data_IF_980045367417
#
_entry.id   IF_980045367417
#
_cell.length_a   1.000
_cell.length_b   1.000
_cell.length_c   1.000
_cell.angle_alpha   90.00
_cell.angle_beta   90.00
_cell.angle_gamma   90.00
#
_symmetry.space_group_name_H-M   'P 1'
#
loop_
_entity.id
_entity.type
_entity.pdbx_description
1 polymer ?
#
# COMPACT_ATOMS: atom_id res chain seq x y z
N UNK A 1 23.88 9.92 -2.49
CA UNK A 1 23.11 9.78 -1.02
C UNK A 1 21.17 10.26 -1.34
N UNK A 2 20.66 9.48 -0.37
CA UNK A 2 19.11 9.65 -0.62
C UNK A 2 19.06 10.77 -0.60
N UNK A 3 17.65 11.25 -1.16
CA UNK A 3 16.90 12.84 -0.93
C UNK A 3 15.87 12.43 0.43
N UNK A 4 15.35 11.20 0.85
CA UNK A 4 14.52 10.82 2.17
C UNK A 4 15.70 10.97 3.37
N UNK A 5 15.24 11.63 4.50
CA UNK A 5 15.78 12.02 5.41
C UNK A 5 15.89 11.02 6.28
N UNK A 6 14.43 10.55 6.60
CA UNK A 6 14.37 9.75 7.20
C UNK A 6 14.63 7.82 6.92
N UNK A 7 15.35 7.49 7.86
CA UNK A 7 15.67 5.66 7.35
C UNK A 7 14.42 5.27 7.18
N UNK A 8 14.12 4.46 6.58
CA UNK A 8 12.98 3.21 6.46
C UNK A 8 13.21 2.12 8.19
N UNK A 9 12.19 1.66 8.44
CA UNK A 9 12.05 0.46 9.39
C UNK A 9 12.39 -0.85 8.56
N UNK A 10 11.82 -0.80 7.43
CA UNK A 10 11.84 -1.61 6.56
C UNK A 10 12.64 -1.94 5.27
N UNK A 11 13.27 -2.98 4.98
CA UNK A 11 13.98 -2.85 3.37
C UNK A 11 12.86 -2.77 2.60
N UNK A 12 12.96 -1.77 1.27
CA UNK A 12 12.30 -1.13 0.33
C UNK A 12 13.07 -1.86 -1.17
N UNK A 13 12.69 -3.14 -1.57
CA UNK A 13 13.35 -3.62 -2.62
C UNK A 13 12.25 -3.63 -4.02
N UNK A 14 13.07 -3.03 -4.75
CA UNK A 14 12.60 -2.35 -6.60
C UNK A 14 12.93 -3.48 -6.95
N UNK A 15 12.36 -4.59 -7.85
CA UNK A 15 12.35 -5.81 -8.95
C UNK A 15 11.84 -5.16 -9.99
N UNK A 16 12.72 -5.33 -11.24
CA UNK A 16 11.96 -5.70 -12.81
C UNK A 16 12.16 -7.40 -13.14
N UNK A 17 11.18 -8.09 -13.43
CA UNK A 17 11.33 -9.48 -13.87
C UNK A 17 11.26 -9.22 -14.92
N UNK A 18 12.23 -10.04 -15.33
CA UNK A 18 12.16 -11.10 -17.38
C UNK A 18 10.55 -11.85 -17.61
N UNK A 19 10.70 -12.21 -18.37
CA UNK A 19 9.73 -13.32 -18.83
C UNK A 19 8.44 -13.38 -17.60
N UNK A 20 7.68 -12.43 -17.74
CA UNK A 20 6.58 -12.14 -17.48
C UNK A 20 5.55 -12.64 -18.30
N UNK A 21 5.86 -12.27 -19.33
CA UNK A 21 4.76 -12.72 -20.76
C UNK A 21 5.46 -14.41 -21.22
N UNK A 22 6.88 -14.85 -20.64
CA UNK A 22 6.79 -16.10 -20.76
C UNK A 22 6.35 -16.62 -19.48
N UNK A 23 5.54 -16.81 -19.20
CA UNK A 23 4.62 -17.32 -18.33
C UNK A 23 5.24 -17.36 -16.61
N UNK A 24 5.59 -16.07 -16.35
CA UNK A 24 6.65 -15.33 -15.38
C UNK A 24 7.54 -16.23 -14.97
N UNK A 25 8.69 -16.34 -15.62
CA UNK A 25 9.49 -16.70 -15.47
C UNK A 25 10.66 -16.51 -14.53
N UNK A 26 10.42 -15.10 -14.64
CA UNK A 26 11.55 -14.10 -13.72
C UNK A 26 10.98 -13.79 -12.57
N UNK A 27 9.62 -14.15 -12.24
CA UNK A 27 9.45 -13.80 -10.44
C UNK A 27 9.56 -15.98 -10.24
N UNK A 28 8.95 -16.56 -11.04
CA UNK A 28 8.93 -17.85 -10.67
C UNK A 28 10.24 -17.97 -10.19
N UNK A 29 11.60 -17.67 -10.84
CA UNK A 29 13.19 -18.16 -10.56
C UNK A 29 13.21 -17.22 -9.49
N UNK A 30 12.94 -15.98 -9.29
CA UNK A 30 13.60 -15.62 -7.79
C UNK A 30 12.93 -15.91 -6.80
N UNK A 31 11.69 -16.40 -6.61
CA UNK A 31 10.78 -17.29 -5.28
C UNK A 31 11.83 -18.92 -5.25
N UNK A 32 12.32 -19.65 -6.46
CA UNK A 32 12.81 -20.20 -6.05
C UNK A 32 14.40 -19.90 -5.58
N UNK A 33 14.94 -18.49 -5.98
CA UNK A 33 16.19 -18.66 -5.61
C UNK A 33 16.36 -17.28 -5.36
N UNK A 34 15.73 -17.11 -3.82
CA UNK A 34 16.09 -15.88 -3.55
C UNK A 34 17.22 -14.90 -2.88
N UNK A 35 17.34 -13.24 -3.37
CA UNK A 35 18.64 -13.34 -2.99
C UNK A 35 17.88 -12.33 -1.91
N UNK A 36 17.13 -11.75 -1.54
CA UNK A 36 16.51 -11.79 -0.18
C UNK A 36 15.60 -12.19 0.53
N UNK A 37 15.46 -12.57 1.79
CA UNK A 37 14.80 -14.26 2.29
C UNK A 37 13.04 -12.87 2.12
N UNK A 38 12.59 -14.25 1.41
CA UNK A 38 10.80 -13.92 1.84
C UNK A 38 9.96 -14.12 2.70
N UNK A 39 10.78 -14.67 3.82
CA UNK A 39 9.92 -14.43 5.04
C UNK A 39 9.99 -12.79 5.31
N UNK A 40 8.45 -12.55 6.06
CA UNK A 40 7.73 -11.63 6.41
C UNK A 40 7.85 -10.39 5.24
N UNK A 41 7.85 -10.81 3.84
CA UNK A 41 8.15 -10.08 2.83
C UNK A 41 6.19 -9.89 2.31
N UNK A 42 6.10 -8.62 1.68
CA UNK A 42 4.84 -8.11 1.01
C UNK A 42 4.99 -7.73 -0.17
N UNK A 43 4.64 -8.02 -1.64
CA UNK A 43 4.76 -7.92 -2.71
C UNK A 43 3.31 -6.81 -2.79
N UNK A 44 4.04 -5.81 -3.56
CA UNK A 44 2.83 -5.00 -4.43
C UNK A 44 3.98 -4.74 -5.65
N UNK A 45 2.74 -6.00 -6.94
CA UNK A 45 3.45 -5.72 -7.93
C UNK A 45 2.77 -4.86 -9.20
N UNK A 46 3.11 -4.26 -10.40
CA UNK A 46 2.67 -3.21 -10.75
C UNK A 46 2.89 -3.66 -12.05
N UNK A 47 1.36 -3.90 -12.83
CA UNK A 47 1.20 -4.25 -14.30
C UNK A 47 0.41 -3.78 -14.78
N UNK A 48 0.18 -3.33 -16.45
CA UNK A 48 -0.04 -1.91 -16.98
C UNK A 48 -0.54 -1.16 -16.65
N UNK A 49 -0.26 -0.67 -15.25
CA UNK A 49 -0.51 0.62 -14.65
C UNK A 49 -0.65 2.08 -15.07
N UNK A 50 -1.17 2.82 -15.32
CA UNK A 50 -1.37 4.16 -15.91
C UNK A 50 -1.62 3.84 -17.49
N UNK A 51 -2.22 3.19 -17.35
CA UNK A 51 -3.09 2.92 -18.94
C UNK A 51 -4.04 4.42 -18.66
N UNK A 52 -4.63 4.67 -19.99
CA UNK A 52 -6.03 5.25 -20.03
C UNK A 52 -7.16 5.08 -19.78
N UNK A 53 -7.53 4.45 -18.88
CA UNK A 53 -8.62 3.30 -18.41
C UNK A 53 -9.46 4.17 -17.86
N UNK A 54 -10.77 4.25 -18.23
CA UNK A 54 -11.81 4.79 -17.34
C UNK A 54 -12.95 4.11 -16.46
N UNK A 55 -12.12 2.22 -16.54
CA UNK A 55 -12.71 1.32 -15.18
C UNK A 55 -12.10 1.58 -14.29
N UNK A 56 -12.79 0.75 -13.29
CA UNK A 56 -11.87 0.91 -11.55
C UNK A 56 -10.53 0.41 -11.61
N UNK A 57 -9.71 0.95 -10.68
CA UNK A 57 -8.34 -0.12 -10.73
C UNK A 57 -8.87 -1.09 -9.96
N UNK A 58 -8.63 -2.26 -10.93
CA UNK A 58 -8.09 -3.85 -10.43
C UNK A 58 -7.16 -4.04 -9.14
N UNK A 59 -7.59 -4.85 -8.47
CA UNK A 59 -6.58 -4.98 -7.33
C UNK A 59 -6.68 -6.64 -7.46
N UNK A 60 -5.99 -7.43 -7.97
CA UNK A 60 -5.47 -8.62 -8.34
C UNK A 60 -5.10 -9.49 -6.74
N UNK A 61 -5.34 -10.45 -6.45
CA UNK A 61 -5.10 -10.84 -4.84
C UNK A 61 -4.51 -12.69 -5.79
N UNK A 62 -3.68 -13.26 -4.88
CA UNK A 62 -3.54 -13.98 -4.66
C UNK A 62 -4.86 -14.69 -4.03
N UNK A 63 -5.47 -16.09 -4.96
CA UNK A 63 -6.58 -17.01 -4.36
C UNK A 63 -7.66 -16.44 -3.58
N UNK A 64 -8.56 -16.95 -3.32
CA UNK A 64 -9.72 -16.38 -2.70
C UNK A 64 -9.94 -16.36 -1.58
N UNK A 65 -9.80 -17.05 0.02
CA UNK A 65 -10.28 -17.25 1.28
C UNK A 65 -9.19 -16.09 1.75
N UNK A 66 -10.46 -15.47 2.30
CA UNK A 66 -9.70 -14.74 3.77
C UNK A 66 -9.08 -15.08 4.75
N UNK A 67 -9.08 -16.41 4.63
CA UNK A 67 -7.82 -17.67 5.68
C UNK A 67 -6.32 -16.90 5.05
N UNK A 68 -5.74 -17.65 3.95
CA UNK A 68 -5.44 -17.06 2.77
C UNK A 68 -4.43 -15.59 3.26
N UNK A 69 -5.80 -14.88 3.72
CA UNK A 69 -5.43 -13.90 3.59
C UNK A 69 -6.01 -12.71 4.84
N UNK A 70 -4.63 -13.16 5.91
CA UNK A 70 -3.90 -12.09 6.55
C UNK A 70 -2.50 -11.34 5.84
N UNK A 71 -3.69 -10.73 4.75
CA UNK A 71 -3.40 -9.97 3.41
C UNK A 71 -3.30 -8.72 4.45
N UNK A 72 -2.41 -7.91 5.12
CA UNK A 72 -2.41 -6.46 5.68
C UNK A 72 -2.34 -5.30 4.16
N UNK A 73 -1.04 -5.48 3.26
CA UNK A 73 -1.30 -4.81 2.06
C UNK A 73 -2.23 -4.92 0.87
N UNK A 74 -3.18 -5.79 1.53
CA UNK A 74 -4.70 -5.85 0.58
C UNK A 74 -5.60 -4.87 1.28
N UNK A 75 -5.07 -5.07 2.84
CA UNK A 75 -6.30 -3.95 3.27
C UNK A 75 -5.40 -2.43 3.60
N UNK A 76 -4.92 -2.52 2.98
CA UNK A 76 -4.18 -1.32 3.51
C UNK A 76 -4.56 -0.57 2.10
N UNK A 77 -3.80 -1.42 1.34
CA UNK A 77 -4.22 -0.52 -0.28
C UNK A 77 -5.70 0.13 -0.56
N UNK A 78 -6.66 -0.85 0.15
CA UNK A 78 -8.07 -0.46 0.20
C UNK A 78 -8.24 0.63 0.74
N UNK A 79 -7.75 0.52 2.16
CA UNK A 79 -8.07 1.80 2.88
C UNK A 79 -7.57 3.11 2.44
N UNK A 80 -6.16 2.92 1.66
CA UNK A 80 -5.62 4.14 0.95
C UNK A 80 -6.39 4.49 -0.50
N UNK A 81 -7.23 3.85 -1.02
CA UNK A 81 -7.87 4.02 -2.21
C UNK A 81 -9.18 4.53 -1.86
N UNK A 82 -10.14 4.24 -0.56
CA UNK A 82 -11.33 4.66 0.32
C UNK A 82 -10.86 5.88 0.49
N UNK A 83 -9.41 6.11 1.74
CA UNK A 83 -9.36 8.19 1.65
C UNK A 83 -9.37 8.60 0.65
N UNK A 84 -9.07 7.99 -0.83
CA UNK A 84 -8.71 8.56 -1.82
C UNK A 84 -9.69 8.87 -2.67
N UNK A 85 -10.44 8.31 -2.39
CA UNK A 85 -12.05 7.81 -3.18
C UNK A 85 -11.91 7.10 -4.33
N UNK A 86 -10.77 6.50 -4.73
CA UNK A 86 -10.43 5.75 -5.74
C UNK A 86 -11.66 4.53 -6.18
N UNK A 87 -12.00 4.20 -6.85
CA UNK A 87 -12.67 3.03 -7.61
C UNK A 87 -11.73 2.55 -7.69
N UNK A 88 -12.14 1.22 -7.20
CA UNK A 88 -11.68 0.10 -7.27
C UNK A 88 -12.80 -0.97 -7.45
N UNK A 89 -11.78 -2.31 -7.97
CA UNK A 89 -12.30 -4.08 -7.78
C UNK A 89 -11.15 -4.57 -7.69
N UNK A 90 -11.63 -5.63 -6.57
CA UNK A 90 -10.92 -6.99 -6.17
C UNK A 90 -11.25 -7.95 -6.78
N UNK A 91 -10.37 -8.32 -7.47
CA UNK A 91 -10.22 -9.43 -8.38
C UNK A 91 -9.32 -10.96 -8.24
N UNK A 92 -10.10 -12.13 -8.38
CA UNK A 92 -8.97 -12.99 -7.96
C UNK A 92 -8.69 -14.14 -8.94
N UNK A 93 -9.16 -13.89 -10.16
CA UNK A 93 -9.05 -14.50 -11.22
C UNK A 93 -8.09 -13.58 -11.98
N UNK A 94 -6.77 -14.10 -12.12
CA UNK A 94 -5.43 -13.34 -13.33
C UNK A 94 -4.33 -13.41 -12.64
N UNK A 95 -3.34 -13.62 -13.73
CA UNK A 95 -1.70 -14.00 -13.59
C UNK A 95 -1.16 -12.96 -13.73
N UNK A 96 -0.14 -12.27 -12.97
CA UNK A 96 1.04 -11.78 -13.11
C UNK A 96 2.27 -11.56 -11.96
N UNK A 97 3.14 -10.74 -11.87
CA UNK A 97 4.06 -11.78 -10.98
C UNK A 97 4.18 -11.45 -9.22
N UNK A 98 2.90 -10.88 -9.33
CA UNK A 98 2.78 -11.55 -7.53
C UNK A 98 2.15 -13.04 -7.83
N UNK A 99 1.78 -13.55 -8.24
CA UNK A 99 1.66 -14.64 -8.21
C UNK A 99 2.73 -15.95 -7.75
N UNK A 100 3.67 -16.35 -8.21
CA UNK A 100 4.80 -16.95 -7.73
C UNK A 100 4.77 -16.60 -5.94
N UNK A 101 4.78 -15.39 -5.85
CA UNK A 101 5.02 -15.29 -4.54
C UNK A 101 3.92 -15.72 -3.54
N UNK A 102 2.50 -15.79 -4.03
CA UNK A 102 1.44 -16.07 -2.89
C UNK A 102 1.23 -17.10 -3.60
N UNK A 103 2.00 -18.10 -4.16
CA UNK A 103 2.08 -19.79 -4.32
C UNK A 103 2.82 -20.48 -2.75
N UNK A 104 3.71 -19.28 -2.28
CA UNK A 104 4.75 -19.70 -1.15
C UNK A 104 4.27 -18.88 0.05
N UNK A 105 3.03 -18.84 0.07
CA UNK A 105 2.49 -17.74 1.21
C UNK A 105 2.69 -16.54 1.22
N UNK A 106 3.79 -15.56 0.81
CA UNK A 106 4.19 -14.25 0.74
C UNK A 106 2.76 -13.97 -0.04
N UNK A 107 2.49 -12.29 1.12
CA UNK A 107 1.07 -11.15 0.87
C UNK A 107 1.43 -10.62 -0.17
N UNK A 108 1.02 -10.88 -1.42
CA UNK A 108 1.22 -10.43 -2.60
C UNK A 108 0.01 -10.17 -3.49
N UNK A 109 -0.06 -8.79 -4.38
CA UNK A 109 -1.27 -8.06 -4.70
C UNK A 109 -0.46 -7.31 -6.30
N UNK A 110 -1.32 -7.44 -6.97
CA UNK A 110 -1.22 -6.93 -8.46
C UNK A 110 -1.85 -5.72 -8.50
N UNK A 111 -1.51 -4.68 -9.14
CA UNK A 111 -2.37 -3.16 -9.46
C UNK A 111 -2.47 -3.21 -10.92
N UNK A 112 -3.91 -3.28 -11.78
CA UNK A 112 -3.85 -2.90 -12.89
C UNK A 112 -4.61 -2.32 -13.27
N UNK A 113 -4.75 -1.06 -14.16
CA UNK A 113 -5.12 -0.28 -14.84
C UNK A 113 -5.61 -1.26 -16.47
N UNK A 114 -6.64 -1.47 -16.74
CA UNK A 114 -7.56 -2.46 -17.65
C UNK A 114 -7.80 -1.85 -18.89
N UNK A 115 -7.11 -1.70 -19.82
CA UNK A 115 -7.58 -1.03 -21.37
C UNK A 115 -7.36 -2.17 -22.42
N UNK A 116 -8.24 -2.55 -22.49
CA UNK A 116 -8.32 -3.91 -23.18
C UNK A 116 -8.03 -3.80 -25.21
N UNK A 117 -8.08 -2.23 -25.17
CA UNK A 117 -8.20 -1.88 -26.57
C UNK A 117 -6.42 -1.81 -27.46
N UNK A 118 -5.64 -1.61 -26.06
CA UNK A 118 -4.36 -1.24 -25.78
C UNK A 118 -3.33 -2.12 -25.65
N UNK A 119 -4.03 -3.46 -25.06
CA UNK A 119 -3.23 -4.46 -24.27
C UNK A 119 -3.18 -5.33 -25.53
N UNK A 120 -1.73 -5.57 -25.26
CA UNK A 120 -0.94 -6.80 -26.04
C UNK A 120 -1.17 -5.90 -27.48
N UNK A 121 -0.82 -5.07 -28.01
CA UNK A 121 -1.45 -4.70 -29.35
C UNK A 121 0.42 -3.39 -29.43
N UNK A 122 0.66 -2.90 -30.71
CA UNK A 122 1.33 -1.97 -31.25
C UNK A 122 1.29 -0.71 -30.89
N UNK A 123 0.08 -0.55 -30.09
CA UNK A 123 -0.57 0.90 -29.86
C UNK A 123 -0.42 0.94 -28.20
N UNK A 124 -0.07 0.45 -27.57
CA UNK A 124 0.34 -0.01 -26.06
C UNK A 124 1.57 1.30 -26.09
N UNK A 125 1.93 2.53 -26.59
CA UNK A 125 2.57 3.53 -26.74
C UNK A 125 2.16 4.61 -25.53
N UNK A 126 3.36 5.50 -25.39
CA UNK A 126 3.33 6.28 -23.97
C UNK A 126 2.16 7.00 -24.42
N UNK A 127 1.30 7.68 -25.24
CA UNK A 127 0.53 8.24 -25.61
C UNK A 127 -1.17 7.89 -25.23
N UNK A 128 -0.99 6.54 -24.99
CA UNK A 128 -1.77 5.94 -24.28
C UNK A 128 -1.64 5.70 -22.57
N UNK A 129 -0.93 6.18 -21.78
CA UNK A 129 -0.77 6.67 -21.00
C UNK A 129 -1.59 7.87 -20.27
N UNK A 130 -2.57 7.80 -18.90
CA UNK A 130 -3.05 8.58 -18.47
C UNK A 130 -2.65 8.78 -17.37
N UNK A 131 -1.76 10.14 -17.44
CA UNK A 131 -1.07 10.67 -16.38
C UNK A 131 -1.41 10.79 -14.74
N UNK A 132 -2.76 11.01 -14.68
CA UNK A 132 -3.68 11.04 -13.36
C UNK A 132 -4.16 9.31 -13.18
N UNK A 133 -4.15 8.56 -13.92
CA UNK A 133 -4.02 7.10 -13.57
C UNK A 133 -3.07 6.34 -12.41
N UNK A 134 -1.37 6.89 -13.53
CA UNK A 134 -0.56 6.69 -12.99
C UNK A 134 0.44 7.28 -11.55
N UNK A 135 -0.19 8.62 -11.58
CA UNK A 135 -0.25 9.26 -10.32
C UNK A 135 -0.71 8.58 -9.33
N UNK A 136 -2.37 8.13 -9.43
CA UNK A 136 -3.52 7.61 -8.99
C UNK A 136 -2.51 6.48 -8.06
N UNK A 137 -1.80 5.24 -8.75
CA UNK A 137 -1.37 4.24 -8.74
C UNK A 137 -0.23 4.50 -7.88
N UNK A 138 0.72 4.74 -8.32
CA UNK A 138 1.73 5.55 -7.55
C UNK A 138 1.44 6.07 -6.33
N UNK A 139 0.44 7.14 -6.10
CA UNK A 139 -0.07 7.32 -5.10
C UNK A 139 -0.70 6.12 -3.68
N UNK A 140 -1.08 5.16 -4.39
CA UNK A 140 -1.36 4.01 -3.64
C UNK A 140 -0.34 3.26 -2.88
N UNK A 141 1.11 3.27 -3.76
CA UNK A 141 1.66 2.27 -3.22
C UNK A 141 2.45 2.92 -2.32
N UNK A 142 2.73 4.44 -2.66
CA UNK A 142 3.62 5.28 -1.55
C UNK A 142 2.69 5.59 0.07
N UNK A 143 1.42 5.39 -0.28
CA UNK A 143 0.71 5.69 1.27
C UNK A 143 1.25 4.42 1.96
N UNK A 144 1.20 3.51 1.23
CA UNK A 144 1.54 1.99 1.98
C UNK A 144 2.88 1.75 2.09
N UNK A 145 3.84 2.00 1.23
CA UNK A 145 5.36 2.21 1.69
C UNK A 145 5.35 3.32 2.92
N UNK A 146 4.60 4.30 3.20
CA UNK A 146 4.59 4.67 3.76
C UNK A 146 4.22 4.82 5.36
N UNK A 147 3.10 4.33 5.19
CA UNK A 147 2.48 3.36 6.42
C UNK A 147 3.24 2.35 6.90
N UNK A 148 3.82 1.59 6.27
CA UNK A 148 4.29 0.19 6.63
C UNK A 148 6.17 0.04 6.87
N UNK A 149 6.87 1.43 6.03
CA UNK A 149 7.99 1.14 6.29
C UNK A 149 8.45 2.16 7.01
N UNK A 150 7.90 3.27 7.33
CA UNK A 150 8.31 4.98 8.25
C UNK A 150 7.30 4.82 9.43
N UNK A 151 7.22 3.96 10.28
CA UNK A 151 6.30 3.59 11.51
C UNK A 151 7.23 4.44 12.42
N UNK A 152 8.31 5.06 12.42
CA UNK A 152 9.01 5.38 13.76
C UNK A 152 8.04 7.13 13.15
N UNK A 153 7.82 7.85 12.35
CA UNK A 153 7.20 9.02 12.12
C UNK A 153 6.12 9.04 12.58
N UNK A 154 4.97 8.18 12.57
CA UNK A 154 3.76 7.59 13.44
C UNK A 154 3.60 7.66 14.60
N UNK A 155 4.78 7.13 15.29
CA UNK A 155 4.45 6.92 16.89
C UNK A 155 5.27 7.71 17.42
N UNK A 156 6.14 8.98 17.12
CA UNK A 156 6.81 10.14 17.15
C UNK A 156 5.29 11.24 16.92
N UNK A 157 4.76 11.18 16.13
CA UNK A 157 3.17 12.15 16.09
C UNK A 157 2.31 11.90 16.89
N UNK A 158 1.79 10.26 16.91
CA UNK A 158 0.70 9.93 18.48
C UNK A 158 1.13 10.11 20.02
N UNK A 159 2.76 10.51 20.25
CA UNK A 159 3.49 10.53 21.03
C UNK A 159 2.99 11.61 21.51
N UNK A 160 3.05 12.51 20.61
CA UNK A 160 2.75 14.17 20.72
C UNK A 160 1.11 14.00 21.21
N UNK A 161 0.48 13.68 20.40
CA UNK A 161 -0.60 14.02 20.58
C UNK A 161 -1.44 13.13 22.20
N UNK A 162 -1.07 12.32 22.32
CA UNK A 162 -1.19 11.59 23.83
C UNK A 162 -0.64 12.65 24.73
N UNK A 163 0.50 13.16 24.47
CA UNK A 163 0.62 14.31 25.58
C UNK A 163 0.16 15.63 25.72
N UNK A 164 -0.27 16.29 24.16
CA UNK A 164 -1.41 17.15 24.56
C UNK A 164 -2.76 17.16 25.01
N UNK A 165 -2.96 15.55 24.77
CA UNK A 165 -4.66 15.11 25.49
C UNK A 165 -4.16 15.14 26.92
N UNK A 166 -3.41 14.51 27.27
CA UNK A 166 -2.91 14.52 29.19
C UNK A 166 -2.93 15.72 29.52
N UNK A 167 -1.95 17.13 28.96
CA UNK A 167 -2.21 18.61 29.27
C UNK A 167 -3.85 18.94 29.77
N UNK A 168 -4.39 18.73 28.45
CA UNK A 168 -5.66 19.29 28.03
C UNK A 168 -6.65 18.73 29.08
N UNK A 169 -6.25 17.49 29.57
CA UNK A 169 -6.87 17.13 30.50
C UNK A 169 -6.72 17.43 32.05
N UNK A 170 -5.41 17.41 32.16
CA UNK A 170 -5.00 18.14 33.74
C UNK A 170 -5.23 19.79 33.74
N UNK A 171 -6.11 20.42 32.75
CA UNK A 171 -6.37 21.22 32.95
C UNK A 171 -7.78 21.69 33.34
N UNK A 172 -8.32 20.88 32.24
CA UNK A 172 -9.47 20.55 32.92
C UNK A 172 -10.07 20.37 33.87
N UNK A 173 -9.28 18.90 34.79
CA UNK A 173 -9.53 18.91 35.86
C UNK A 173 -8.64 20.26 37.18
N UNK A 174 -7.84 20.98 36.73
CA UNK A 174 -7.72 22.34 37.45
C UNK A 174 -8.80 23.21 37.26
N UNK A 175 -9.17 23.60 36.38
CA UNK A 175 -10.45 24.53 36.19
C UNK A 175 -11.65 24.16 37.35
N UNK A 176 -12.29 23.13 36.88
CA UNK A 176 -13.29 22.54 37.87
C UNK A 176 -12.83 22.51 39.12
N UNK A 177 -11.77 22.04 39.66
CA UNK A 177 -11.25 22.27 41.00
C UNK A 177 -11.27 23.46 41.25
N UNK A 178 -10.59 24.45 40.65
CA UNK A 178 -10.70 25.91 41.13
C UNK A 178 -12.49 26.46 40.85
N UNK A 179 -13.16 26.18 39.89
CA UNK A 179 -15.09 26.55 40.56
C UNK A 179 -14.93 25.80 41.33
N UNK A 180 -15.07 24.54 42.01
CA UNK A 180 -15.17 24.30 43.19
C UNK A 180 -15.10 24.85 44.25
N UNK A 181 -13.65 25.27 44.58
CA UNK A 181 -13.35 26.04 45.36
C UNK A 181 -13.80 27.39 45.63
N UNK A 182 -14.07 28.31 44.54
CA UNK A 182 -14.97 29.39 44.38
C UNK A 182 -16.30 29.86 45.35
N UNK A 183 -16.79 28.19 45.17
CA UNK A 183 -18.24 28.22 45.20
C UNK A 183 -18.40 27.72 46.87
N UNK A 184 -17.19 27.34 47.38
CA UNK A 184 -17.43 27.11 48.97
C UNK A 184 -17.26 28.10 49.73
N UNK A 185 -16.64 29.49 48.91
CA UNK A 185 -16.45 30.51 49.92
C UNK A 185 -17.41 31.42 50.05
N UNK A 186 -18.97 31.35 49.94
CA UNK A 186 -20.08 32.08 49.52
C UNK A 186 -21.27 31.01 50.68
#
# INVERSE_FOLDING_TARGET
MSKQPVKPDKNIVFIAFSGEEENLFGSQYYVSHPIYPLKNSEVINLDMVGAKSNLPLSIFRYGSSERASGNSILNELKSSADERKIKYSIENNGSSDHMPFGSVGVPSVTLIDLEKNIYHVPEDTIENIGRDNLKRDIGLVMDVIGENAYTQKRYSNLFIICIIAGIMTIIVIAIRHNRMRIVKIN
#
